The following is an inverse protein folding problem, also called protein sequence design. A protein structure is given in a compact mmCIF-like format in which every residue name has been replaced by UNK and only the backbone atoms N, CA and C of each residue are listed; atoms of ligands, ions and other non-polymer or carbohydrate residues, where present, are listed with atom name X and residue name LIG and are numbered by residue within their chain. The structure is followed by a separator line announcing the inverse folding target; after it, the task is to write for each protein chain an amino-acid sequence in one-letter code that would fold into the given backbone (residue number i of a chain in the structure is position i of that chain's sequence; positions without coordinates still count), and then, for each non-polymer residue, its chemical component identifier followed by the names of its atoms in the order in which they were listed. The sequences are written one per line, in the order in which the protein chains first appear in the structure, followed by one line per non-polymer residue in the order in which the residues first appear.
data_IF_910869434148
#
_entry.id   IF_910869434148
#
_cell.length_a   1.000
_cell.length_b   1.000
_cell.length_c   1.000
_cell.angle_alpha   90.00
_cell.angle_beta   90.00
_cell.angle_gamma   90.00
#
_symmetry.space_group_name_H-M   'P 1'
#
loop_
_entity.id
_entity.type
_entity.pdbx_description
1 polymer ?
#
# COMPACT_ATOMS: atom_id res chain seq x y z
N UNK A 1 -8.78 21.62 -12.38
CA UNK A 1 -7.43 21.63 -11.10
C UNK A 1 -8.37 20.47 -10.80
N UNK A 2 -7.61 19.07 -9.98
CA UNK A 2 -8.51 18.01 -9.03
C UNK A 2 -8.63 19.03 -7.57
N UNK A 3 -9.65 18.29 -6.97
CA UNK A 3 -9.88 18.94 -5.74
C UNK A 3 -10.03 18.35 -4.91
N UNK A 4 -8.98 17.37 -4.57
CA UNK A 4 -8.14 16.74 -3.54
C UNK A 4 -9.07 15.85 -2.74
N UNK A 5 -10.02 15.04 -3.43
CA UNK A 5 -11.27 14.03 -2.65
C UNK A 5 -11.07 13.03 -3.54
N UNK A 6 -10.88 12.80 -4.68
CA UNK A 6 -10.17 11.52 -4.88
C UNK A 6 -10.01 10.40 -5.13
N UNK A 7 -10.06 9.17 -4.66
CA UNK A 7 -9.52 8.09 -4.09
C UNK A 7 -8.03 7.65 -5.02
N UNK A 8 -7.07 7.49 -4.41
CA UNK A 8 -6.04 7.54 -5.37
C UNK A 8 -5.60 5.99 -5.42
N UNK A 9 -6.54 5.06 -4.82
CA UNK A 9 -6.31 4.12 -4.69
C UNK A 9 -5.74 3.05 -6.10
N UNK A 10 -6.78 3.52 -7.52
CA UNK A 10 -6.95 3.52 -8.89
C UNK A 10 -5.33 3.88 -9.36
N UNK A 11 -4.89 5.03 -8.99
CA UNK A 11 -2.91 5.06 -9.47
C UNK A 11 -2.19 4.06 -8.60
N UNK A 12 -2.17 4.33 -7.50
CA UNK A 12 -1.68 3.15 -6.30
C UNK A 12 -1.50 1.76 -6.79
N UNK A 13 -2.40 1.21 -7.34
CA UNK A 13 -3.53 -0.29 -7.54
C UNK A 13 -2.24 -0.33 -9.32
N UNK A 14 -2.69 0.69 -10.05
CA UNK A 14 -1.65 0.49 -11.15
C UNK A 14 0.02 0.78 -11.06
N UNK A 15 0.17 0.85 -10.09
CA UNK A 15 2.14 1.05 -9.69
C UNK A 15 2.35 -0.50 -8.96
N UNK A 16 0.90 -1.30 -8.30
CA UNK A 16 1.55 -2.70 -7.98
C UNK A 16 1.36 -3.35 -9.01
N UNK A 17 0.36 -3.17 -9.88
CA UNK A 17 0.59 -3.84 -11.06
C UNK A 17 1.68 -4.04 -11.63
N UNK A 18 1.93 -2.60 -12.19
CA UNK A 18 3.50 -2.50 -12.73
C UNK A 18 4.63 -2.94 -12.08
N UNK A 19 4.98 -3.18 -10.73
CA UNK A 19 5.57 -3.67 -9.99
C UNK A 19 5.63 -5.30 -10.37
N UNK A 20 4.37 -6.00 -10.56
CA UNK A 20 4.33 -7.45 -10.88
C UNK A 20 4.47 -7.61 -12.53
N UNK A 21 4.40 -6.91 -13.13
CA UNK A 21 5.02 -7.05 -14.61
C UNK A 21 6.45 -6.97 -14.76
N UNK A 22 7.27 -6.19 -13.64
CA UNK A 22 8.25 -6.14 -13.84
C UNK A 22 8.99 -7.45 -12.86
N UNK A 23 8.12 -8.35 -12.27
CA UNK A 23 8.93 -9.06 -11.82
C UNK A 23 8.90 -8.93 -9.80
N UNK A 24 8.82 -7.84 -9.42
CA UNK A 24 8.86 -7.79 -8.56
C UNK A 24 7.51 -7.78 -7.17
N UNK A 25 7.26 -9.11 -7.64
CA UNK A 25 6.73 -9.72 -6.71
C UNK A 25 6.33 -9.29 -5.31
N UNK A 26 7.10 -9.32 -4.65
CA UNK A 26 7.10 -8.77 -3.21
C UNK A 26 6.81 -7.82 -2.92
N UNK A 27 7.19 -7.13 -3.69
CA UNK A 27 6.72 -5.42 -3.39
C UNK A 27 5.89 -5.24 -3.94
N UNK A 28 5.51 -6.00 -4.56
CA UNK A 28 3.80 -5.97 -5.53
C UNK A 28 2.72 -6.48 -4.42
N UNK A 29 2.93 -7.53 -3.75
CA UNK A 29 2.42 -8.30 -2.77
C UNK A 29 2.13 -7.07 -1.62
N UNK A 30 3.39 -7.20 -1.33
CA UNK A 30 3.21 -5.74 -0.13
C UNK A 30 2.35 -4.56 -0.02
N UNK A 31 2.66 -3.96 -1.38
CA UNK A 31 1.65 -3.13 -2.10
C UNK A 31 0.49 -3.06 -1.97
N UNK A 32 -0.37 -4.47 -2.45
CA UNK A 32 -1.61 -4.57 -2.28
C UNK A 32 -2.35 -5.28 -0.81
N UNK A 33 -1.61 -5.70 -0.19
CA UNK A 33 -1.62 -5.52 1.27
C UNK A 33 -1.90 -4.46 2.22
N UNK A 34 -1.34 -3.38 2.24
CA UNK A 34 -1.25 -2.47 2.49
C UNK A 34 -2.66 -1.50 2.13
N UNK A 35 -2.77 -1.39 0.81
CA UNK A 35 -4.25 -0.99 0.33
C UNK A 35 -5.28 -1.85 1.27
N UNK A 36 -5.40 -3.21 1.11
CA UNK A 36 -6.52 -3.86 1.50
C UNK A 36 -6.46 -3.91 3.65
N UNK A 37 -5.41 -3.86 3.59
CA UNK A 37 -5.53 -3.57 5.27
C UNK A 37 -5.74 -1.61 5.50
N UNK A 38 -5.85 -0.94 5.09
CA UNK A 38 -6.37 0.12 4.93
C UNK A 38 -7.70 0.28 4.89
N UNK A 39 -8.42 -0.95 3.57
CA UNK A 39 -10.04 -0.57 3.13
C UNK A 39 -10.38 -1.35 4.48
N UNK A 40 -10.19 -2.82 4.94
CA UNK A 40 -10.06 -3.55 5.71
C UNK A 40 -10.65 -2.75 7.11
N UNK A 41 -9.71 -1.35 7.65
CA UNK A 41 -9.40 -1.00 8.67
C UNK A 41 -10.57 0.58 8.66
N UNK A 42 -11.21 0.75 7.47
CA UNK A 42 -11.92 1.28 7.01
C UNK A 42 -11.27 2.86 7.39
N UNK A 43 -9.49 2.95 7.44
CA UNK A 43 -9.21 4.50 7.67
C UNK A 43 -9.23 5.00 6.33
N UNK A 44 -9.34 6.38 7.15
CA UNK A 44 -9.28 7.43 6.06
C UNK A 44 -9.56 7.27 4.44
N UNK A 45 -10.99 6.61 4.46
CA UNK A 45 -11.77 6.71 3.47
C UNK A 45 -12.73 7.99 2.88
N UNK A 46 -11.99 8.36 1.25
CA UNK A 46 -12.33 9.24 0.95
C UNK A 46 -13.61 9.07 0.06
N UNK A 47 -14.60 10.36 0.25
CA UNK A 47 -16.38 10.64 -0.12
C UNK A 47 -16.54 9.48 -1.12
N UNK A 48 -16.33 8.71 -1.79
CA UNK A 48 -16.15 8.30 -3.03
C UNK A 48 -16.35 6.60 -2.25
N UNK A 49 -15.54 6.49 -1.50
CA UNK A 49 -15.61 5.05 -0.70
C UNK A 49 -16.66 5.23 0.50
N UNK A 50 -17.37 6.35 0.89
CA UNK A 50 -18.29 6.16 1.93
C UNK A 50 -17.11 7.01 3.01
N UNK A 51 -16.64 7.73 3.22
CA UNK A 51 -15.94 8.41 4.30
C UNK A 51 -15.99 10.02 3.90
N UNK A 52 -14.65 10.34 4.82
CA UNK A 52 -14.66 11.99 4.78
C UNK A 52 -12.95 12.42 4.55
N UNK A 53 -12.11 11.73 4.28
CA UNK A 53 -11.21 12.26 4.19
C UNK A 53 -10.45 12.54 2.41
N UNK A 54 -9.17 13.03 2.41
CA UNK A 54 -8.82 13.75 1.59
C UNK A 54 -7.86 12.44 0.40
N UNK A 55 -8.21 12.76 -0.92
CA UNK A 55 -6.72 12.22 -1.10
C UNK A 55 -5.69 11.88 -0.72
N UNK A 56 -5.55 12.94 -0.12
CA UNK A 56 -4.10 12.70 0.72
C UNK A 56 -4.03 12.33 1.76
N UNK A 57 -4.46 12.49 2.97
CA UNK A 57 -4.82 11.74 3.86
C UNK A 57 -4.98 10.10 3.85
N UNK A 58 -5.84 9.57 2.47
CA UNK A 58 -6.02 7.91 2.43
C UNK A 58 -4.39 7.42 1.87
N UNK A 59 -3.61 8.63 1.13
CA UNK A 59 -2.18 8.10 0.19
C UNK A 59 -1.28 7.53 1.60
N UNK A 60 -1.46 8.74 2.63
CA UNK A 60 -0.55 8.79 3.75
C UNK A 60 -1.09 7.50 4.65
N UNK A 61 -2.79 7.10 4.96
CA UNK A 61 -2.89 6.17 5.55
C UNK A 61 -2.05 4.58 4.72
N UNK A 62 -2.39 4.28 3.53
CA UNK A 62 -1.76 3.77 2.67
C UNK A 62 0.11 3.35 2.76
N UNK A 63 0.55 4.62 3.19
CA UNK A 63 2.11 5.24 2.91
C UNK A 63 2.17 4.42 4.25
N UNK A 64 2.09 4.58 5.45
CA UNK A 64 2.01 4.13 7.13
C UNK A 64 2.18 2.71 6.95
N UNK A 65 0.92 1.90 6.38
CA UNK A 65 1.02 0.48 6.25
C UNK A 65 1.81 0.04 5.70
N UNK A 66 2.41 0.37 4.47
CA UNK A 66 3.00 -0.12 3.44
C UNK A 66 5.03 -0.18 4.19
N UNK A 67 4.61 1.19 5.17
CA UNK A 67 6.15 1.34 5.69
C UNK A 67 6.06 0.29 6.99
N UNK A 68 5.09 -0.17 7.52
CA UNK A 68 5.09 -0.98 8.69
C UNK A 68 5.42 -2.26 7.78
N UNK A 69 4.83 -2.77 6.95
CA UNK A 69 5.13 -3.78 6.49
C UNK A 69 6.61 -3.82 5.77
N UNK A 70 7.32 -3.43 5.33
CA UNK A 70 8.53 -2.93 4.78
C UNK A 70 9.42 -3.81 5.93
N UNK A 71 9.18 -2.47 6.95
CA UNK A 71 9.99 -2.75 8.11
C UNK A 71 9.87 -4.49 8.61
N UNK A 72 8.47 -4.61 9.09
CA UNK A 72 8.20 -5.82 9.77
C UNK A 72 8.92 -7.02 9.30
N UNK A 73 8.91 -6.99 7.44
CA UNK A 73 9.63 -8.33 6.35
C UNK A 73 11.01 -8.15 6.90
N UNK A 74 12.06 -7.06 7.24
CA UNK A 74 13.56 -7.29 6.72
C UNK A 74 13.91 -7.40 7.82
N UNK A 75 13.30 -8.24 9.39
CA UNK A 75 13.55 -8.94 10.38
C UNK A 75 13.92 -10.53 9.90
N UNK A 76 13.37 -11.23 8.54
CA UNK A 76 13.10 -12.32 8.28
C UNK A 76 14.69 -12.83 7.41
N UNK A 77 14.90 -11.76 6.44
CA UNK A 77 15.83 -11.99 5.90
C UNK A 77 17.22 -12.24 6.45
N UNK A 78 17.83 -11.91 7.31
CA UNK A 78 19.05 -12.03 8.14
C UNK A 78 19.05 -13.34 8.89
N UNK A 79 18.38 -14.71 8.79
CA UNK A 79 18.42 -15.81 9.24
C UNK A 79 18.60 -16.79 7.93
N UNK A 80 18.28 -16.47 6.65
CA UNK A 80 18.73 -17.69 5.40
C UNK A 80 20.21 -17.51 4.87
N UNK A 81 21.14 -16.61 5.36
CA UNK A 81 22.73 -17.38 4.82
C UNK A 81 23.18 -17.67 5.63
N UNK A 82 23.24 -18.93 6.10
CA UNK A 82 24.35 -19.70 6.92
C UNK A 82 23.99 -20.80 6.28
N UNK A 83 24.44 -22.33 5.71
CA UNK A 83 24.05 -23.22 5.27
C UNK A 83 23.69 -23.45 3.86
N UNK A 84 24.50 -23.73 2.57
CA UNK A 84 25.78 -24.52 2.67
C UNK A 84 26.63 -23.95 1.52
#
# INVERSE_FOLDING_TARGET
MGKGITNPIASIWSTQLMLDFFGEYEAAATLMRAIEEVLTARQALTPDLGGTASTHQLGDAIHVHLRTLVHGSRSLYTVRFTLE
#
